data_IF_748290169012
#
_entry.id   IF_748290169012
#
_cell.length_a   1.000
_cell.length_b   1.000
_cell.length_c   1.000
_cell.angle_alpha   90.00
_cell.angle_beta   90.00
_cell.angle_gamma   90.00
#
_symmetry.space_group_name_H-M   'P 1'
#
loop_
_entity.id
_entity.type
_entity.pdbx_description
1 polymer ?
#
# COMPACT_ATOMS: atom_id res chain seq x y z
N UNK A 1 30.98 13.76 57.83
CA UNK A 1 30.00 15.07 57.19
C UNK A 1 29.48 14.11 56.46
N UNK A 2 28.04 14.26 56.25
CA UNK A 2 27.15 13.24 55.25
C UNK A 2 27.18 13.37 53.82
N UNK A 3 27.26 11.86 53.18
CA UNK A 3 26.64 11.85 51.65
C UNK A 3 25.59 12.32 51.52
N UNK A 4 24.83 12.83 51.21
CA UNK A 4 23.59 13.35 50.18
C UNK A 4 24.01 13.51 48.93
N UNK A 5 23.84 12.38 48.28
CA UNK A 5 23.64 12.26 46.98
C UNK A 5 22.36 12.95 46.45
N UNK A 6 22.80 13.88 45.31
CA UNK A 6 21.52 14.82 45.13
C UNK A 6 20.59 13.90 44.01
N UNK A 7 19.32 13.16 44.79
CA UNK A 7 18.40 12.53 43.94
C UNK A 7 17.85 13.91 42.31
N UNK A 8 18.75 13.36 41.45
CA UNK A 8 17.88 14.17 40.60
C UNK A 8 16.31 14.20 40.55
N UNK A 9 15.46 15.20 40.11
CA UNK A 9 14.15 14.60 39.56
C UNK A 9 14.22 14.62 38.34
N UNK A 10 13.08 13.63 38.33
CA UNK A 10 12.79 12.93 37.15
C UNK A 10 12.03 14.45 36.50
N UNK A 11 12.20 14.29 34.95
CA UNK A 11 11.36 15.43 34.30
C UNK A 11 10.07 14.93 34.00
N UNK A 12 9.01 16.22 34.32
CA UNK A 12 7.37 15.80 34.21
C UNK A 12 7.35 15.17 32.88
N UNK A 13 6.26 14.05 32.76
CA UNK A 13 6.42 13.67 31.77
C UNK A 13 5.52 14.52 30.28
N UNK A 14 6.45 14.24 29.52
CA UNK A 14 6.18 14.38 28.43
C UNK A 14 4.72 14.56 27.76
N UNK A 15 3.98 15.55 27.51
CA UNK A 15 2.81 15.81 27.60
C UNK A 15 2.71 14.77 25.74
N UNK A 16 1.50 13.65 25.87
CA UNK A 16 1.38 13.01 24.87
C UNK A 16 0.22 13.47 23.96
N UNK A 17 0.52 13.36 22.96
CA UNK A 17 -0.63 13.60 21.72
C UNK A 17 -0.85 12.10 20.94
N UNK A 18 -1.86 12.05 20.60
CA UNK A 18 -2.18 11.11 19.54
C UNK A 18 -1.30 10.71 18.28
N UNK A 19 -0.87 9.80 17.65
CA UNK A 19 0.17 9.85 16.35
C UNK A 19 -1.08 9.62 15.06
N UNK A 20 -1.14 10.65 14.44
CA UNK A 20 -2.54 10.56 13.11
C UNK A 20 -2.73 9.25 12.32
N UNK A 21 -0.87 8.44 12.24
CA UNK A 21 -0.91 7.41 11.42
C UNK A 21 -2.08 5.78 12.38
N UNK A 22 -1.84 5.80 13.45
CA UNK A 22 -2.22 4.81 14.66
C UNK A 22 -2.74 5.15 15.39
N UNK A 23 -3.26 6.17 16.16
CA UNK A 23 -3.87 6.75 17.26
C UNK A 23 -2.24 6.49 18.22
N UNK A 24 -1.86 5.45 18.46
CA UNK A 24 -0.87 5.51 19.84
C UNK A 24 -0.57 6.43 20.35
N UNK A 25 -0.58 6.55 21.91
CA UNK A 25 -0.18 8.03 22.70
C UNK A 25 1.17 8.38 21.98
N UNK A 26 2.03 8.93 21.64
CA UNK A 26 3.52 9.35 21.45
C UNK A 26 3.79 11.02 22.30
N UNK A 27 5.14 10.93 22.56
CA UNK A 27 5.29 11.90 23.26
C UNK A 27 5.11 13.18 21.69
N UNK A 28 4.91 14.27 22.53
CA UNK A 28 5.40 15.84 21.20
C UNK A 28 6.00 15.67 20.58
N UNK A 29 7.65 15.30 21.14
CA UNK A 29 8.35 16.02 20.63
C UNK A 29 9.19 14.30 20.09
N UNK A 30 8.27 13.44 19.78
CA UNK A 30 8.79 12.32 19.58
C UNK A 30 9.25 11.76 17.91
N UNK A 31 10.25 11.56 17.67
CA UNK A 31 10.22 11.70 16.22
C UNK A 31 9.65 10.71 15.28
N UNK A 32 9.90 9.49 15.84
CA UNK A 32 8.97 8.66 15.33
C UNK A 32 8.22 7.74 16.31
N UNK A 33 7.08 7.20 15.83
CA UNK A 33 5.91 6.04 16.48
C UNK A 33 6.68 5.09 16.59
N UNK A 34 7.00 4.89 18.30
CA UNK A 34 7.11 3.25 18.49
C UNK A 34 6.25 2.11 17.94
N UNK A 35 5.03 2.36 18.11
CA UNK A 35 4.05 1.45 17.98
C UNK A 35 4.04 1.23 16.25
N UNK A 36 3.60 1.94 15.46
CA UNK A 36 3.84 1.78 13.98
C UNK A 36 4.86 2.03 13.08
N UNK A 37 6.08 2.88 13.71
CA UNK A 37 7.21 2.95 13.06
C UNK A 37 7.21 4.11 11.94
N UNK A 38 6.09 5.10 12.54
CA UNK A 38 5.32 6.36 11.46
C UNK A 38 6.47 7.44 11.88
N UNK A 39 7.51 7.82 11.04
CA UNK A 39 8.37 9.12 11.05
C UNK A 39 8.03 10.30 10.73
N UNK A 40 8.32 10.87 11.52
CA UNK A 40 7.36 12.76 11.11
C UNK A 40 8.62 13.55 10.30
N UNK A 41 10.14 13.11 10.33
CA UNK A 41 11.17 14.38 9.41
C UNK A 41 11.33 13.53 8.39
N UNK A 42 10.91 12.22 7.79
CA UNK A 42 10.68 11.59 6.46
C UNK A 42 9.82 11.84 5.52
N UNK A 43 8.50 12.76 5.84
CA UNK A 43 7.59 12.85 4.84
C UNK A 43 7.72 14.04 4.44
N UNK A 44 8.88 15.15 5.55
CA UNK A 44 9.02 16.33 5.09
C UNK A 44 10.11 16.83 3.90
N UNK A 45 10.91 16.28 4.00
CA UNK A 45 12.26 15.75 3.24
C UNK A 45 12.05 15.39 1.92
N UNK A 46 11.27 14.31 1.29
CA UNK A 46 10.64 13.88 0.28
C UNK A 46 9.48 14.34 -0.78
N UNK A 47 9.34 15.54 -0.56
CA UNK A 47 8.30 16.18 -1.52
C UNK A 47 8.71 16.38 -2.55
N UNK A 48 10.12 16.23 -3.32
CA UNK A 48 9.52 16.78 -4.18
C UNK A 48 9.04 17.03 -5.80
N UNK A 49 8.43 18.20 -5.78
CA UNK A 49 7.59 18.48 -6.55
C UNK A 49 7.51 18.30 -8.22
N UNK A 50 8.73 18.60 -8.31
CA UNK A 50 9.41 18.13 -9.45
C UNK A 50 9.06 16.43 -10.53
N UNK A 51 8.84 15.73 -9.31
CA UNK A 51 9.30 14.11 -9.15
C UNK A 51 7.81 13.47 -10.10
N UNK A 52 6.45 14.17 -9.67
CA UNK A 52 5.17 13.14 -10.78
C UNK A 52 5.49 13.39 -12.28
N UNK A 53 6.05 14.14 -12.88
CA UNK A 53 6.04 14.15 -14.35
C UNK A 53 7.41 13.36 -14.67
N UNK A 54 8.36 12.71 -14.14
CA UNK A 54 9.10 11.75 -15.09
C UNK A 54 8.97 10.56 -14.27
N UNK A 55 7.84 9.68 -13.76
CA UNK A 55 7.55 8.88 -13.46
C UNK A 55 7.10 7.83 -14.29
N UNK A 56 8.21 6.72 -15.05
CA UNK A 56 7.59 6.12 -16.52
C UNK A 56 6.91 4.70 -15.50
N UNK A 57 5.81 4.88 -15.60
CA UNK A 57 4.99 3.73 -14.68
C UNK A 57 4.93 2.56 -15.60
N UNK A 58 5.73 2.70 -17.25
CA UNK A 58 5.25 1.54 -18.04
C UNK A 58 6.83 0.84 -18.11
N UNK A 59 7.26 1.69 -17.92
CA UNK A 59 8.59 1.07 -17.37
C UNK A 59 8.86 -0.13 -16.31
N UNK A 60 8.31 0.95 -15.39
CA UNK A 60 8.32 0.23 -13.72
C UNK A 60 7.41 -1.14 -13.93
N UNK A 61 6.21 -0.78 -14.58
CA UNK A 61 5.53 -2.19 -14.75
C UNK A 61 5.85 -3.00 -15.79
N UNK A 62 6.53 -2.89 -16.46
CA UNK A 62 7.41 -4.17 -17.47
C UNK A 62 8.84 -4.54 -16.42
N UNK A 63 9.83 -3.93 -15.87
CA UNK A 63 10.72 -4.18 -14.82
C UNK A 63 10.09 -5.45 -13.50
N UNK A 64 8.66 -4.61 -13.03
CA UNK A 64 8.81 -5.48 -12.12
C UNK A 64 7.56 -7.10 -11.89
N UNK A 65 6.85 -6.84 -13.35
CA UNK A 65 6.01 -7.85 -13.47
C UNK A 65 6.21 -8.39 -14.75
N UNK A 66 6.99 -7.99 -15.71
CA UNK A 66 7.22 -9.06 -16.77
C UNK A 66 7.94 -10.66 -16.63
N UNK A 67 8.32 -11.20 -15.36
CA UNK A 67 8.16 -12.55 -15.35
C UNK A 67 7.14 -13.31 -15.72
N UNK A 68 5.86 -13.00 -15.70
CA UNK A 68 4.88 -13.61 -15.67
C UNK A 68 3.97 -13.34 -17.05
N UNK A 69 4.68 -13.60 -18.42
CA UNK A 69 3.69 -13.92 -19.62
C UNK A 69 2.66 -14.93 -19.58
N UNK A 70 1.63 -14.60 -19.31
CA UNK A 70 -0.20 -15.27 -18.89
C UNK A 70 0.18 -15.97 -20.64
N UNK A 71 0.44 -17.18 -20.24
CA UNK A 71 0.36 -18.01 -21.41
C UNK A 71 -0.67 -18.26 -21.70
N UNK A 72 -1.54 -17.55 -22.61
CA UNK A 72 -2.26 -17.75 -23.28
C UNK A 72 -2.47 -19.05 -24.30
N UNK A 73 -1.87 -20.35 -24.00
CA UNK A 73 -1.72 -21.47 -24.35
C UNK A 73 -3.02 -22.48 -23.94
N UNK A 74 -4.08 -21.79 -24.51
CA UNK A 74 -5.39 -22.14 -24.23
C UNK A 74 -5.19 -23.87 -24.63
N UNK A 75 -5.47 -25.04 -24.27
CA UNK A 75 -5.27 -26.43 -24.89
C UNK A 75 -6.41 -26.48 -25.59
N UNK A 76 -6.60 -26.92 -26.89
CA UNK A 76 -7.76 -27.11 -27.76
C UNK A 76 -9.33 -27.66 -27.27
N UNK A 77 -9.10 -28.34 -26.09
CA UNK A 77 -10.46 -28.23 -25.40
C UNK A 77 -11.07 -27.41 -24.62
N UNK A 78 -9.78 -26.57 -23.84
CA UNK A 78 -10.42 -25.41 -23.36
C UNK A 78 -10.78 -24.39 -24.39
N UNK A 79 -10.42 -24.28 -25.50
CA UNK A 79 -11.18 -23.62 -26.61
C UNK A 79 -12.43 -24.05 -26.77
N UNK A 80 -12.95 -25.20 -27.03
CA UNK A 80 -13.96 -25.70 -27.21
C UNK A 80 -15.17 -25.46 -25.98
N UNK A 81 -14.66 -25.51 -24.70
CA UNK A 81 -15.34 -25.25 -24.00
C UNK A 81 -15.79 -23.52 -24.00
N UNK A 82 -14.95 -22.78 -24.29
CA UNK A 82 -15.16 -21.10 -24.19
C UNK A 82 -15.90 -20.91 -25.54
N UNK A 83 -15.72 -21.49 -26.17
CA UNK A 83 -16.64 -21.39 -27.79
C UNK A 83 -18.24 -21.52 -27.36
N UNK A 84 -18.42 -23.04 -26.81
CA UNK A 84 -20.03 -23.40 -26.70
C UNK A 84 -20.23 -22.72 -25.53
N UNK A 85 -19.32 -21.93 -23.93
CA UNK A 85 -20.10 -21.10 -23.11
C UNK A 85 -20.67 -19.51 -23.56
N UNK A 86 -19.76 -18.74 -24.80
CA UNK A 86 -19.76 -17.66 -25.39
C UNK A 86 -21.37 -17.49 -26.63
N UNK A 87 -21.21 -18.79 -27.48
CA UNK A 87 -22.45 -19.40 -28.08
C UNK A 87 -23.70 -19.85 -27.10
N UNK A 88 -23.72 -20.44 -26.36
CA UNK A 88 -24.46 -20.27 -25.23
C UNK A 88 -25.24 -18.84 -25.03
N UNK A 89 -24.20 -18.14 -24.21
CA UNK A 89 -24.75 -16.75 -23.87
C UNK A 89 -25.17 -16.13 -24.77
N UNK A 90 -24.62 -15.76 -26.11
CA UNK A 90 -25.06 -15.27 -26.92
C UNK A 90 -26.72 -15.81 -27.56
N UNK A 91 -26.91 -17.20 -27.54
CA UNK A 91 -28.53 -17.26 -27.57
C UNK A 91 -29.78 -17.33 -26.68
N UNK A 92 -29.08 -16.82 -25.59
CA UNK A 92 -29.80 -16.66 -24.37
C UNK A 92 -30.24 -15.03 -24.59
N UNK A 93 -29.20 -14.43 -24.70
CA UNK A 93 -28.82 -13.01 -25.84
C UNK A 93 -30.10 -12.44 -26.29
N UNK A 94 -29.55 -13.55 -27.71
CA UNK A 94 -30.36 -13.18 -29.04
C UNK A 94 -31.27 -14.05 -29.26
N UNK A 95 -32.07 -15.15 -28.34
CA UNK A 95 -32.91 -15.68 -28.65
C UNK A 95 -34.25 -14.99 -28.38
N UNK A 96 -34.31 -13.56 -27.52
CA UNK A 96 -36.25 -12.87 -27.25
C UNK A 96 -35.91 -11.75 -28.41
N UNK A 97 -34.89 -11.91 -29.37
CA UNK A 97 -34.93 -11.26 -30.45
C UNK A 97 -35.41 -12.04 -31.71
N UNK A 98 -35.16 -13.49 -31.41
CA UNK A 98 -35.66 -14.31 -33.19
C UNK A 98 -37.13 -15.54 -32.91
N UNK A 99 -37.54 -14.94 -31.59
CA UNK A 99 -38.94 -15.65 -31.16
C UNK A 99 -39.67 -14.96 -30.68
#
# INVERSE_FOLDING_TARGET
MLWFGKRAAKPPPAAKVPCPHCGAPVAQHAAVCRACGYDWDEYVERYDDDAEDDFDYDAFVESEFSESSVSLSLKPWQRAVVVLLVLGFALTLLGPWLF
#
